data_IF_865718318481
#
_entry.id   IF_865718318481
#
_cell.length_a   1.000
_cell.length_b   1.000
_cell.length_c   1.000
_cell.angle_alpha   90.00
_cell.angle_beta   90.00
_cell.angle_gamma   90.00
#
_symmetry.space_group_name_H-M   'P 1'
#
loop_
_entity.id
_entity.type
_entity.pdbx_description
1 polymer ?
#
# COMPACT_ATOMS: atom_id res chain seq x y z
N UNK A 1 0.20 -0.68 23.87
CA UNK A 1 0.74 0.36 23.24
C UNK A 1 2.71 0.15 23.29
N UNK A 2 3.30 -0.51 24.29
CA UNK A 2 4.23 -0.67 24.31
C UNK A 2 5.03 -1.42 22.77
N UNK A 3 4.37 -2.90 22.51
CA UNK A 3 4.81 -3.14 21.17
C UNK A 3 5.14 -2.68 20.02
N UNK A 4 3.90 -1.66 19.45
CA UNK A 4 4.30 -0.41 18.35
C UNK A 4 5.45 0.38 18.59
N UNK A 5 5.47 0.62 19.82
CA UNK A 5 6.65 1.73 20.23
C UNK A 5 7.93 1.26 20.06
N UNK A 6 8.45 -0.02 20.35
CA UNK A 6 9.34 -1.05 20.63
C UNK A 6 9.61 -1.25 18.47
N UNK A 7 8.54 -1.51 18.28
CA UNK A 7 8.93 -1.74 16.80
C UNK A 7 8.99 -0.66 16.15
N UNK A 8 8.72 0.63 16.08
CA UNK A 8 8.55 1.67 15.25
C UNK A 8 8.38 3.00 16.19
N UNK A 9 9.55 2.95 16.92
CA UNK A 9 9.69 4.46 17.67
C UNK A 9 9.32 5.57 17.71
N UNK A 10 9.91 5.96 16.44
CA UNK A 10 9.31 7.23 15.69
C UNK A 10 8.08 8.04 15.46
N UNK A 11 6.99 6.60 15.73
CA UNK A 11 5.41 6.85 16.44
C UNK A 11 5.46 7.87 17.16
N UNK A 12 6.15 8.00 18.49
CA UNK A 12 6.42 9.01 19.64
C UNK A 12 6.81 10.61 18.96
N UNK A 13 7.15 10.60 18.14
CA UNK A 13 7.33 12.22 16.99
C UNK A 13 6.50 13.01 16.12
N UNK A 14 4.90 11.37 16.24
CA UNK A 14 4.03 11.91 15.99
C UNK A 14 3.23 12.55 16.58
N UNK A 15 2.34 14.16 15.95
CA UNK A 15 1.49 14.87 17.02
C UNK A 15 -0.17 13.61 17.01
N UNK A 16 -0.49 13.74 18.08
CA UNK A 16 -1.61 13.08 18.49
C UNK A 16 -3.08 13.27 17.07
N UNK A 17 -2.60 14.85 16.80
CA UNK A 17 -3.62 15.33 15.63
C UNK A 17 -3.37 14.71 14.39
N UNK A 18 -2.08 14.59 14.22
CA UNK A 18 -1.91 13.73 12.63
C UNK A 18 -2.58 12.57 12.67
N UNK A 19 -1.96 11.46 14.16
CA UNK A 19 -2.90 9.84 14.17
C UNK A 19 -3.66 9.73 14.36
N UNK A 20 -4.59 10.23 14.89
CA UNK A 20 -5.72 10.81 14.82
C UNK A 20 -6.74 10.48 12.90
N UNK A 21 -6.70 11.38 12.55
CA UNK A 21 -6.62 12.23 11.02
C UNK A 21 -6.68 10.57 10.27
N UNK A 22 -5.31 9.84 10.14
CA UNK A 22 -5.22 8.41 9.61
C UNK A 22 -6.13 8.06 10.00
N UNK A 23 -5.99 7.69 11.36
CA UNK A 23 -6.80 6.57 12.24
C UNK A 23 -8.87 6.38 11.72
N UNK A 24 -9.14 7.86 11.83
CA UNK A 24 -10.76 8.58 11.45
C UNK A 24 -10.92 7.95 9.53
N UNK A 25 -9.94 8.46 8.99
CA UNK A 25 -10.23 8.26 7.46
C UNK A 25 -9.92 6.93 6.52
N UNK A 26 -8.81 5.79 7.86
CA UNK A 26 -8.88 4.85 7.15
C UNK A 26 -11.17 4.25 7.68
N UNK A 27 -11.21 4.42 8.45
CA UNK A 27 -12.70 3.87 9.11
C UNK A 27 -13.43 4.80 8.11
N UNK A 28 -13.79 5.88 7.95
CA UNK A 28 -14.32 6.30 6.91
C UNK A 28 -14.27 6.22 5.67
N UNK A 29 -13.06 5.28 4.91
CA UNK A 29 -13.09 4.47 4.22
C UNK A 29 -13.50 3.05 4.35
N UNK A 30 -14.00 2.39 4.99
CA UNK A 30 -15.05 1.28 5.87
C UNK A 30 -14.17 0.35 6.27
N UNK A 31 -12.65 0.51 6.73
CA UNK A 31 -12.06 -0.22 8.01
C UNK A 31 -13.12 -0.32 8.61
N UNK A 32 -13.05 -1.48 9.66
CA UNK A 32 -13.86 -1.54 11.25
C UNK A 32 -12.43 -0.94 11.86
N UNK A 33 -13.27 -0.16 13.48
CA UNK A 33 -12.37 0.43 14.29
C UNK A 33 -11.47 -0.74 14.89
N UNK A 34 -11.65 -1.90 14.72
CA UNK A 34 -10.87 -2.81 15.34
C UNK A 34 -9.61 -3.55 14.11
N UNK A 35 -10.37 -3.36 13.15
CA UNK A 35 -9.26 -3.73 11.74
C UNK A 35 -8.14 -2.89 11.65
N UNK A 36 -8.53 -1.59 11.83
CA UNK A 36 -7.86 -0.30 12.14
C UNK A 36 -6.54 -0.11 13.14
N UNK A 37 -7.11 -0.73 14.12
CA UNK A 37 -6.32 -0.60 15.22
C UNK A 37 -5.16 -2.49 15.02
N UNK A 38 -5.71 -3.11 14.94
CA UNK A 38 -4.78 -4.30 14.18
C UNK A 38 -4.05 -4.13 12.98
N UNK A 39 -4.15 -2.86 11.75
CA UNK A 39 -3.54 -2.81 10.95
C UNK A 39 -2.13 -1.94 11.44
N UNK A 40 -2.26 -1.01 12.86
CA UNK A 40 -1.39 -0.32 13.22
C UNK A 40 -0.29 -1.72 14.33
N UNK A 41 -1.19 -2.19 14.54
CA UNK A 41 -0.47 -2.98 15.52
C UNK A 41 0.50 -4.33 15.18
N UNK A 42 0.13 -4.61 13.86
CA UNK A 42 0.67 -5.51 12.86
C UNK A 42 1.79 -4.89 11.79
N UNK A 43 1.57 -3.87 11.64
CA UNK A 43 2.08 -2.88 10.51
C UNK A 43 2.32 -1.53 11.06
N UNK A 44 3.30 -1.04 11.59
CA UNK A 44 3.24 0.18 12.56
C UNK A 44 4.01 1.08 11.59
N UNK A 45 4.82 0.82 11.00
CA UNK A 45 5.27 1.86 9.81
C UNK A 45 4.19 2.83 9.03
N UNK A 46 2.90 1.56 8.63
CA UNK A 46 2.05 2.73 8.49
C UNK A 46 1.54 3.98 8.64
N UNK A 47 1.85 3.96 10.00
CA UNK A 47 1.41 5.29 11.01
C UNK A 47 2.86 6.58 9.95
N UNK A 48 4.00 5.67 9.83
CA UNK A 48 4.95 6.94 8.51
C UNK A 48 4.33 7.21 7.86
N UNK A 49 3.32 7.10 7.21
CA UNK A 49 3.08 7.08 5.74
C UNK A 49 1.78 8.33 6.32
N UNK A 50 1.99 9.40 5.11
CA UNK A 50 0.79 10.51 4.86
C UNK A 50 -0.24 9.77 4.34
N UNK A 51 -1.33 10.42 4.59
CA UNK A 51 -3.16 10.25 4.39
C UNK A 51 -2.96 10.17 3.12
N UNK A 52 -2.53 11.02 2.58
CA UNK A 52 -2.31 11.35 1.03
C UNK A 52 -1.38 10.52 -0.03
N UNK A 53 -0.35 10.24 0.77
CA UNK A 53 0.07 8.92 0.14
C UNK A 53 -1.11 7.65 0.09
N UNK A 54 -1.65 7.36 1.25
CA UNK A 54 -2.16 6.08 1.57
C UNK A 54 -3.30 6.26 1.01
N UNK A 55 -4.54 7.34 0.58
CA UNK A 55 -5.68 7.66 -0.81
C UNK A 55 -4.60 7.45 -1.92
N UNK A 56 -3.61 7.97 -2.30
CA UNK A 56 -3.02 7.34 -3.23
C UNK A 56 -3.09 6.01 -3.59
N UNK A 57 -3.05 4.79 -2.54
CA UNK A 57 -2.57 3.50 -2.51
C UNK A 57 -4.07 3.11 -3.32
N UNK A 58 -5.02 3.54 -2.17
CA UNK A 58 -6.41 3.33 -1.99
C UNK A 58 -6.94 3.88 -3.48
N UNK A 59 -6.87 5.13 -3.97
CA UNK A 59 -7.75 4.77 -5.09
C UNK A 59 -6.99 4.25 -6.37
N UNK A 60 -5.71 3.30 -6.44
CA UNK A 60 -5.46 2.29 -7.75
C UNK A 60 -5.96 1.00 -7.14
N UNK A 61 -6.35 0.82 -5.95
CA UNK A 61 -6.64 -0.08 -5.57
C UNK A 61 -8.15 -0.02 -5.99
N UNK A 62 -9.01 0.77 -5.77
CA UNK A 62 -10.27 1.07 -6.28
C UNK A 62 -10.21 0.56 -7.91
N UNK A 63 -8.87 1.58 -8.59
CA UNK A 63 -9.35 1.39 -10.07
C UNK A 63 -8.57 -0.27 -10.73
N UNK A 64 -8.17 -0.90 -9.61
CA UNK A 64 -7.86 -2.63 -10.39
C UNK A 64 -8.79 -3.40 -9.36
N UNK A 65 -10.02 -2.96 -9.04
CA UNK A 65 -10.67 -3.98 -8.35
C UNK A 65 -10.69 -4.65 -6.97
N UNK A 66 -9.31 -4.19 -6.58
CA UNK A 66 -9.07 -4.93 -5.29
C UNK A 66 -9.53 -4.57 -3.80
N UNK A 67 -9.67 -5.80 -3.31
CA UNK A 67 -10.59 -5.09 -1.78
C UNK A 67 -9.42 -5.24 -0.70
N UNK A 68 -8.81 -3.94 -0.65
CA UNK A 68 -8.04 -4.19 0.79
C UNK A 68 -8.63 -4.58 1.74
N UNK A 69 -9.59 -4.14 2.24
CA UNK A 69 -10.05 -4.20 3.60
C UNK A 69 -9.66 -5.93 4.14
N UNK A 70 -9.48 -7.31 3.17
CA UNK A 70 -9.25 -8.03 3.69
C UNK A 70 -7.73 -8.30 3.58
N UNK A 71 -7.14 -7.35 3.16
CA UNK A 71 -5.23 -7.73 3.03
C UNK A 71 -5.01 -6.56 3.39
N UNK A 72 -4.84 -5.39 4.27
CA UNK A 72 -4.04 -4.14 4.39
C UNK A 72 -2.80 -4.24 4.28
N UNK A 73 -1.59 -5.72 4.69
CA UNK A 73 -0.70 -5.29 4.39
C UNK A 73 -0.27 -4.70 3.27
N UNK A 74 -0.96 -5.02 1.99
CA UNK A 74 -0.75 -3.94 0.41
C UNK A 74 -0.53 -2.60 0.85
N UNK A 75 -1.53 -2.01 1.24
CA UNK A 75 -1.30 -0.43 2.11
C UNK A 75 0.34 0.45 1.86
N UNK A 76 1.32 -1.04 2.42
CA UNK A 76 2.65 -0.28 2.65
C UNK A 76 3.13 -0.39 1.06
N UNK A 77 2.61 -0.77 0.09
CA UNK A 77 3.08 -0.57 -0.95
C UNK A 77 3.50 1.18 -1.73
N UNK A 78 4.38 1.50 -2.35
CA UNK A 78 4.58 2.82 -2.92
C UNK A 78 3.46 2.99 -3.76
N UNK A 79 2.97 4.42 -4.17
CA UNK A 79 1.91 4.41 -5.06
C UNK A 79 2.92 4.04 -6.65
N UNK A 80 3.96 4.66 -6.53
CA UNK A 80 4.57 5.18 -7.81
C UNK A 80 5.02 3.86 -8.83
N UNK A 81 5.43 2.81 -7.97
CA UNK A 81 5.75 1.35 -7.64
C UNK A 81 4.49 0.45 -8.30
N UNK A 82 3.27 0.72 -7.70
CA UNK A 82 2.21 0.38 -8.09
C UNK A 82 1.29 0.66 -9.46
N UNK A 83 1.76 2.12 -9.45
CA UNK A 83 0.91 2.52 -11.25
C UNK A 83 1.85 2.13 -11.84
N UNK A 84 3.19 2.25 -11.88
CA UNK A 84 4.50 1.76 -12.69
C UNK A 84 4.33 0.37 -13.20
N UNK A 85 3.81 -0.30 -11.89
CA UNK A 85 3.57 -2.05 -12.55
C UNK A 85 2.35 -2.51 -13.22
N UNK A 86 1.26 -1.45 -12.53
CA UNK A 86 0.39 -1.62 -13.56
C UNK A 86 0.14 -1.50 -14.82
N UNK A 87 1.01 0.36 -15.22
CA UNK A 87 0.76 0.28 -16.51
C UNK A 87 2.07 -0.24 -17.60
N UNK A 88 2.85 -1.02 -17.03
CA UNK A 88 3.65 -2.16 -17.74
C UNK A 88 2.79 -2.86 -17.76
N UNK A 89 2.34 -3.43 -16.92
CA UNK A 89 1.62 -5.24 -17.32
C UNK A 89 0.20 -4.71 -18.55
N UNK A 90 -0.53 -3.62 -18.18
CA UNK A 90 -1.60 -3.10 -19.50
C UNK A 90 -0.73 -2.98 -20.80
N UNK A 91 0.06 -2.14 -20.62
CA UNK A 91 0.89 -1.65 -22.37
C UNK A 91 1.49 -3.04 -22.51
N UNK A 92 2.38 -3.74 -22.07
CA UNK A 92 2.78 -4.83 -22.23
C UNK A 92 2.45 -6.15 -22.59
N UNK A 93 1.28 -6.16 -22.07
CA UNK A 93 0.78 -7.72 -21.64
C UNK A 93 -0.92 -7.93 -21.76
N UNK A 94 -1.07 -6.15 -21.78
CA UNK A 94 -2.74 -6.33 -22.10
C UNK A 94 -3.83 -7.23 -21.17
N UNK A 95 -2.82 -6.88 -19.45
CA UNK A 95 -3.93 -7.67 -18.32
C UNK A 95 -4.99 -7.16 -17.93
N UNK A 96 -5.83 -7.63 -17.84
CA UNK A 96 -7.21 -6.80 -17.11
C UNK A 96 -7.12 -7.14 -15.43
N UNK A 97 -7.87 -6.42 -15.25
CA UNK A 97 -7.73 -6.37 -13.58
C UNK A 97 -7.86 -7.44 -12.58
N UNK A 98 -8.29 -8.59 -13.14
CA UNK A 98 -8.47 -9.85 -12.48
C UNK A 98 -6.62 -11.23 -12.86
N UNK A 99 -6.07 -10.39 -14.04
CA UNK A 99 -4.77 -10.90 -13.95
C UNK A 99 -4.01 -10.13 -12.97
N UNK A 100 -3.88 -8.52 -12.92
CA UNK A 100 -2.94 -7.43 -12.79
C UNK A 100 -2.98 -7.76 -10.90
N UNK A 101 -4.28 -8.21 -10.03
CA UNK A 101 -4.45 -8.62 -8.48
C UNK A 101 -3.59 -10.04 -8.55
N UNK A 102 -2.78 -10.28 -9.54
CA UNK A 102 -2.65 -12.13 -9.11
C UNK A 102 -1.15 -11.76 -8.80
N UNK A 103 -0.44 -10.68 -9.74
CA UNK A 103 0.52 -10.50 -9.69
C UNK A 103 1.49 -8.87 -9.44
N UNK A 104 0.78 -7.66 -9.75
CA UNK A 104 1.15 -6.50 -8.92
C UNK A 104 1.57 -6.24 -7.75
N UNK A 105 1.68 -7.56 -6.81
CA UNK A 105 1.95 -7.22 -5.29
C UNK A 105 2.93 -8.28 -5.21
N UNK A 106 3.85 -8.92 -6.17
CA UNK A 106 4.94 -9.51 -6.13
C UNK A 106 5.72 -8.81 -5.38
N UNK A 107 6.90 -9.25 -4.60
CA UNK A 107 8.12 -8.85 -3.99
C UNK A 107 9.20 -8.26 -5.34
N UNK A 108 10.09 -7.24 -4.89
CA UNK A 108 10.53 -6.60 -6.08
C UNK A 108 11.50 -7.72 -6.93
N UNK A 109 12.35 -8.71 -6.11
CA UNK A 109 13.07 -9.35 -6.43
C UNK A 109 12.33 -10.09 -7.71
N UNK A 110 11.03 -10.24 -6.93
CA UNK A 110 10.18 -11.50 -7.86
C UNK A 110 9.67 -11.33 -8.86
N UNK A 111 9.18 -9.57 -9.05
CA UNK A 111 8.74 -9.16 -9.98
C UNK A 111 9.52 -8.59 -11.57
N UNK A 112 11.10 -8.54 -10.86
CA UNK A 112 11.95 -8.48 -12.01
C UNK A 112 12.59 -9.49 -12.32
N UNK A 113 12.27 -10.45 -12.02
CA UNK A 113 12.63 -11.61 -12.09
C UNK A 113 11.98 -12.47 -13.55
N UNK A 114 10.95 -12.46 -12.82
CA UNK A 114 9.60 -12.70 -13.57
C UNK A 114 9.26 -11.56 -15.32
N UNK A 115 9.66 -11.13 -15.10
CA UNK A 115 9.05 -9.77 -16.13
C UNK A 115 10.55 -9.03 -16.55
N UNK A 116 11.98 -9.51 -16.02
CA UNK A 116 12.86 -9.61 -17.01
C UNK A 116 12.84 -7.70 -16.90
N UNK A 117 12.33 -6.65 -15.87
CA UNK A 117 12.78 -5.52 -16.00
C UNK A 117 12.95 -4.91 -14.60
N UNK A 118 14.00 -4.11 -14.34
CA UNK A 118 13.81 -3.66 -13.52
C UNK A 118 13.38 -2.62 -12.74
N UNK A 119 13.00 -2.26 -11.04
CA UNK A 119 12.21 -1.23 -10.48
C UNK A 119 12.66 0.24 -11.09
N UNK A 120 13.94 0.49 -11.25
CA UNK A 120 14.56 1.73 -11.90
C UNK A 120 13.99 1.78 -13.40
N UNK A 121 13.89 1.13 -14.15
CA UNK A 121 13.40 1.08 -15.78
C UNK A 121 11.85 1.23 -15.70
N UNK A 122 11.15 0.63 -14.52
CA UNK A 122 9.66 0.44 -14.51
C UNK A 122 9.23 2.21 -14.12
N UNK A 123 10.28 2.41 -12.88
CA UNK A 123 9.45 3.61 -12.76
C UNK A 123 9.83 5.04 -13.52
N UNK A 124 10.78 4.79 -14.54
CA UNK A 124 11.16 5.81 -15.35
C UNK A 124 10.28 5.81 -16.67
N UNK A 125 9.81 4.60 -17.14
CA UNK A 125 9.33 4.14 -18.07
C UNK A 125 7.36 4.01 -18.09
N UNK A 126 7.53 3.46 -17.05
CA UNK A 126 5.78 3.35 -17.50
C UNK A 126 5.28 3.92 -15.91
#
# INVERSE_FOLDING_TARGET
MQKIVCAFPITLSYSWKRTKRILNNLEKYGFGHEQVVKIFYTLPATLGCSWERTKEVLDIFRNIDFNVLNKPKHLMFSPNTLQSRINFLRIKFEMENTELVKVVFQGNKQFEKRFEISKEELLRDY
#
